data_IF_574582933169
#
_entry.id   IF_574582933169
#
_cell.length_a   1.000
_cell.length_b   1.000
_cell.length_c   1.000
_cell.angle_alpha   90.00
_cell.angle_beta   90.00
_cell.angle_gamma   90.00
#
_symmetry.space_group_name_H-M   'P 1'
#
loop_
_entity.id
_entity.type
_entity.pdbx_description
1 polymer ?
#
# COMPACT_ATOMS: atom_id res chain seq x y z
N UNK A 1 -15.41 2.91 0.84
CA UNK A 1 -14.67 1.96 0.57
C UNK A 1 -13.18 1.69 1.12
N UNK A 2 -13.09 0.50 1.81
CA UNK A 2 -11.78 0.33 2.25
C UNK A 2 -11.11 -1.03 1.61
N UNK A 3 -9.46 -0.11 1.36
CA UNK A 3 -9.02 -1.24 0.51
C UNK A 3 -8.03 -1.77 1.93
N UNK A 4 -7.72 -3.20 1.49
CA UNK A 4 -7.13 -3.44 3.25
C UNK A 4 -6.23 -4.59 2.63
N UNK A 5 -4.88 -4.23 2.88
CA UNK A 5 -3.21 -5.30 2.97
C UNK A 5 -3.51 -6.04 4.32
N UNK A 6 -3.15 -7.34 5.02
CA UNK A 6 -3.20 -8.09 6.18
C UNK A 6 -2.35 -9.00 5.84
N UNK A 7 -2.55 -9.76 7.07
CA UNK A 7 -1.98 -11.29 7.04
C UNK A 7 -3.41 -11.99 6.75
N UNK A 8 -3.61 -13.21 5.68
CA UNK A 8 -4.49 -13.96 5.91
C UNK A 8 -5.27 -14.74 6.64
N UNK A 9 -4.43 -14.69 7.87
CA UNK A 9 -4.64 -15.69 9.08
C UNK A 9 -5.55 -14.51 10.19
N UNK A 10 -6.90 -15.34 10.43
CA UNK A 10 -7.86 -14.70 11.02
C UNK A 10 -7.13 -14.00 12.78
N UNK A 11 -6.33 -14.84 13.40
CA UNK A 11 -6.00 -14.65 14.77
C UNK A 11 -4.16 -14.10 14.74
N UNK A 12 -4.01 -13.73 13.56
CA UNK A 12 -2.83 -12.89 13.51
C UNK A 12 -2.55 -11.57 14.15
N UNK A 13 -1.31 -11.71 15.04
CA UNK A 13 -1.40 -9.94 15.67
C UNK A 13 -1.63 -8.76 14.90
N UNK A 14 -2.51 -8.46 14.75
CA UNK A 14 -2.90 -7.07 14.23
C UNK A 14 -1.97 -5.94 13.93
N UNK A 15 -0.70 -6.10 13.96
CA UNK A 15 0.44 -5.34 13.95
C UNK A 15 1.08 -5.38 12.67
N UNK A 16 0.35 -5.84 11.75
CA UNK A 16 1.08 -5.55 10.10
C UNK A 16 0.50 -5.06 9.11
N UNK A 17 -1.37 -4.37 9.62
CA UNK A 17 -2.19 -4.65 8.87
C UNK A 17 -2.07 -2.94 8.00
N UNK A 18 -2.19 -2.71 6.92
CA UNK A 18 -2.68 -1.60 6.39
C UNK A 18 -3.80 -0.89 5.27
N UNK A 19 -5.08 -0.42 5.89
CA UNK A 19 -6.30 0.23 5.42
C UNK A 19 -6.08 1.54 4.97
N UNK A 20 -6.09 1.66 3.80
CA UNK A 20 -6.78 3.22 3.58
C UNK A 20 -8.22 3.48 3.82
N UNK A 21 -9.05 4.57 4.15
CA UNK A 21 -9.90 4.18 4.09
C UNK A 21 -10.79 5.47 2.97
N UNK A 22 -11.16 4.79 1.88
CA UNK A 22 -11.84 6.04 0.74
C UNK A 22 -12.64 6.90 1.04
N UNK A 23 -12.57 8.40 0.80
CA UNK A 23 -14.18 8.78 0.70
C UNK A 23 -14.85 8.61 -0.68
N UNK A 24 -16.31 8.69 -0.79
CA UNK A 24 -17.15 8.65 -2.02
C UNK A 24 -16.36 8.87 -3.25
N UNK A 25 -16.04 9.68 -3.31
CA UNK A 25 -15.21 10.61 -4.34
C UNK A 25 -13.46 9.51 -5.15
N UNK A 26 -13.20 9.48 -3.68
CA UNK A 26 -12.50 8.60 -4.07
C UNK A 26 -12.24 7.70 -4.22
N UNK A 27 -13.31 6.91 -4.17
CA UNK A 27 -13.83 5.67 -4.67
C UNK A 27 -14.17 5.78 -6.14
N UNK A 28 -14.72 6.53 -6.77
CA UNK A 28 -15.40 6.49 -8.28
C UNK A 28 -14.62 6.83 -9.19
N UNK A 29 -13.33 7.28 -8.03
CA UNK A 29 -11.69 7.61 -8.95
C UNK A 29 -11.06 6.43 -9.01
N UNK A 30 -11.32 5.25 -8.05
CA UNK A 30 -10.33 4.20 -7.92
C UNK A 30 -10.51 3.69 -9.44
N UNK A 31 -9.16 3.34 -10.01
CA UNK A 31 -8.52 2.47 -11.26
C UNK A 31 -8.49 1.09 -10.74
N UNK A 32 -7.68 1.26 -9.87
CA UNK A 32 -7.23 -0.65 -9.13
C UNK A 32 -6.39 -0.12 -8.22
N UNK A 33 -5.69 -1.46 -7.08
CA UNK A 33 -5.22 -1.41 -6.15
C UNK A 33 -4.49 -2.93 -6.26
N UNK A 34 -3.17 -2.77 -5.44
CA UNK A 34 -2.47 -3.89 -5.28
C UNK A 34 -1.82 -4.15 -3.62
N UNK A 35 -1.85 -5.32 -3.42
CA UNK A 35 -1.22 -5.39 -1.85
C UNK A 35 0.48 -5.89 -2.13
N UNK A 36 1.48 -5.68 -1.52
CA UNK A 36 2.43 -5.95 -1.27
C UNK A 36 3.30 -6.59 -0.33
N UNK A 37 2.37 -7.50 0.10
CA UNK A 37 2.38 -7.77 1.41
C UNK A 37 1.83 -7.43 2.48
N UNK A 38 1.56 -7.88 4.09
CA UNK A 38 0.86 -7.39 5.13
C UNK A 38 0.87 -5.53 5.06
N UNK A 39 1.72 -5.65 5.11
CA UNK A 39 2.02 -3.44 5.22
C UNK A 39 2.11 -2.23 3.88
N UNK A 40 1.75 -3.15 2.66
CA UNK A 40 2.05 -2.46 2.12
C UNK A 40 1.03 -2.48 0.84
N UNK A 41 0.32 -1.25 0.49
CA UNK A 41 -0.76 -0.99 -0.25
C UNK A 41 -0.77 0.05 -1.15
N UNK A 42 -0.75 -0.19 -2.96
CA UNK A 42 -0.92 0.73 -3.85
C UNK A 42 -2.48 1.05 -4.79
N UNK A 43 -2.69 2.36 -4.22
CA UNK A 43 -4.22 2.50 -5.19
C UNK A 43 -3.54 3.45 -6.33
N UNK A 44 -4.40 3.16 -7.59
CA UNK A 44 -4.37 4.04 -8.63
C UNK A 44 -5.59 4.51 -8.73
N UNK A 45 -5.54 5.75 -8.85
CA UNK A 45 -6.76 6.77 -9.07
C UNK A 45 -6.30 7.58 -10.30
N UNK A 46 -7.82 7.76 -11.30
CA UNK A 46 -7.97 8.59 -12.13
C UNK A 46 -7.68 10.41 -11.65
N UNK A 47 -7.35 10.83 -12.05
CA UNK A 47 -7.16 12.39 -11.60
C UNK A 47 -8.38 13.34 -12.37
N UNK A 48 -8.62 14.33 -12.26
CA UNK A 48 -9.68 15.04 -12.96
C UNK A 48 -9.28 15.80 -14.59
N UNK A 49 -7.66 15.25 -14.42
CA UNK A 49 -6.80 15.78 -15.78
C UNK A 49 -6.94 14.95 -16.65
N UNK A 50 -7.46 14.65 -17.90
CA UNK A 50 -7.74 13.57 -18.26
C UNK A 50 -5.87 12.30 -18.88
N UNK A 51 -5.70 11.07 -19.03
CA UNK A 51 -4.55 10.37 -19.16
C UNK A 51 -3.36 10.53 -18.05
N UNK A 52 -4.22 11.51 -16.99
CA UNK A 52 -3.30 11.65 -15.57
C UNK A 52 -3.76 10.15 -14.75
N UNK A 53 -2.91 9.52 -14.32
CA UNK A 53 -3.56 8.54 -12.64
C UNK A 53 -2.43 9.15 -11.62
N UNK A 54 -2.85 8.96 -10.87
CA UNK A 54 -2.31 9.01 -9.36
C UNK A 54 -1.73 8.21 -8.73
N UNK A 55 -0.33 7.75 -8.04
CA UNK A 55 -0.38 6.51 -7.57
C UNK A 55 -0.11 6.67 -6.31
N UNK A 56 -1.04 6.03 -5.18
CA UNK A 56 -0.67 6.27 -3.74
C UNK A 56 -0.32 5.27 -3.12
N UNK A 57 0.91 5.32 -2.33
CA UNK A 57 1.34 3.98 -1.55
C UNK A 57 1.35 4.07 -0.09
N UNK A 58 0.97 3.22 0.41
CA UNK A 58 0.58 3.62 1.80
C UNK A 58 0.93 2.62 2.54
N UNK A 59 1.86 2.59 3.51
CA UNK A 59 3.01 1.21 4.17
C UNK A 59 2.75 1.77 5.54
N UNK A 60 3.13 0.15 6.38
CA UNK A 60 3.43 0.62 8.31
C UNK A 60 4.76 0.23 8.06
N UNK A 61 5.62 0.99 8.43
CA UNK A 61 7.00 0.50 8.64
C UNK A 61 7.21 -0.54 9.69
N UNK A 62 8.17 -1.19 9.90
CA UNK A 62 8.71 -1.79 10.84
C UNK A 62 9.07 -1.14 12.15
N UNK A 63 9.05 -1.66 13.07
CA UNK A 63 9.20 -1.08 14.75
C UNK A 63 10.77 -1.46 14.69
N UNK A 64 11.44 -0.43 15.53
CA UNK A 64 12.65 -0.06 15.74
C UNK A 64 13.51 -1.51 16.85
N UNK A 65 12.27 -2.08 17.19
CA UNK A 65 12.40 -3.36 17.33
C UNK A 65 12.64 -4.73 16.49
N UNK A 66 12.35 -3.96 15.43
CA UNK A 66 12.43 -5.40 14.44
C UNK A 66 13.59 -6.04 14.46
N UNK A 67 13.82 -6.98 14.03
CA UNK A 67 14.91 -7.88 13.48
C UNK A 67 15.15 -6.89 11.98
N UNK A 68 16.83 -6.20 11.53
CA UNK A 68 17.34 -5.82 10.61
C UNK A 68 17.08 -6.25 9.19
N UNK A 69 17.36 -7.35 9.06
CA UNK A 69 16.51 -8.45 7.63
C UNK A 69 15.22 -8.15 7.27
N UNK A 70 14.61 -7.93 8.73
CA UNK A 70 13.14 -7.52 7.90
C UNK A 70 13.16 -6.16 7.61
N UNK A 71 13.55 -5.48 8.46
CA UNK A 71 13.40 -3.70 7.87
C UNK A 71 14.20 -3.81 6.54
N UNK A 72 15.40 -4.26 6.23
CA UNK A 72 15.73 -3.94 4.72
C UNK A 72 14.84 -4.99 3.88
N UNK A 73 14.46 -6.27 4.51
CA UNK A 73 13.67 -6.47 3.13
C UNK A 73 12.64 -5.79 2.91
N UNK A 74 11.94 -5.09 3.78
CA UNK A 74 10.88 -4.37 3.67
C UNK A 74 10.80 -2.87 3.18
N UNK A 75 12.21 -2.12 3.27
CA UNK A 75 12.86 -1.07 2.37
C UNK A 75 12.82 -1.29 0.80
N UNK A 76 13.64 -2.43 0.82
CA UNK A 76 13.71 -2.82 -0.69
C UNK A 76 12.69 -3.14 -1.63
N UNK A 77 11.92 -4.08 -0.78
CA UNK A 77 10.39 -3.68 -1.55
C UNK A 77 9.91 -2.52 -2.16
N UNK A 78 9.84 -1.75 -0.46
CA UNK A 78 9.29 -0.59 -0.91
C UNK A 78 10.04 0.05 -1.82
N UNK A 79 11.49 0.28 -1.69
CA UNK A 79 12.16 0.56 -3.14
C UNK A 79 11.46 0.08 -4.66
N UNK A 80 11.61 -0.98 -4.92
CA UNK A 80 11.01 -1.69 -6.02
C UNK A 80 9.85 -1.25 -6.03
N UNK A 81 9.05 -0.85 -5.34
CA UNK A 81 7.42 -0.83 -5.81
C UNK A 81 7.47 1.09 -6.07
N UNK A 82 7.84 2.14 -5.85
CA UNK A 82 8.32 3.02 -6.11
C UNK A 82 9.38 3.11 -7.41
N UNK A 83 10.05 2.56 -7.57
CA UNK A 83 11.67 2.52 -8.81
C UNK A 83 10.39 1.64 -10.35
N UNK A 84 9.36 1.03 -9.89
CA UNK A 84 7.93 0.43 -10.98
C UNK A 84 7.34 1.37 -11.92
N UNK A 85 7.43 2.61 -11.25
CA UNK A 85 6.73 3.77 -12.15
C UNK A 85 6.92 3.86 -13.11
N UNK A 86 5.89 4.42 -14.35
CA UNK A 86 6.48 4.62 -15.32
C UNK A 86 6.65 5.86 -15.83
N UNK A 87 7.67 6.24 -16.51
CA UNK A 87 8.31 7.77 -16.49
C UNK A 87 7.55 8.42 -17.25
#
# INVERSE_FOLDING_TARGET
>A
MLLYSGHEEENAPHTQRVAPMLSKVARNALVGWESHGSRIIKASFKTKKEGITMNITKSYAPTNDSNDDIKDQFYEQLQSIIGKRPR
#
